data_IF_232059158465
#
_entry.id   IF_232059158465
#
_cell.length_a   1.000
_cell.length_b   1.000
_cell.length_c   1.000
_cell.angle_alpha   90.00
_cell.angle_beta   90.00
_cell.angle_gamma   90.00
#
_symmetry.space_group_name_H-M   'P 1'
#
loop_
_entity.id
_entity.type
_entity.pdbx_description
1 polymer ?
#
# COMPACT_ATOMS: atom_id res chain seq x y z
N UNK A 1 -20.24 -12.27 3.60
CA UNK A 1 -22.04 -12.65 4.31
C UNK A 1 -22.72 -12.76 3.60
N UNK A 2 -23.15 -11.28 2.38
CA UNK A 2 -24.33 -10.73 2.16
C UNK A 2 -24.43 -11.31 0.71
N UNK A 3 -23.57 -11.34 -0.24
CA UNK A 3 -23.64 -12.05 -1.26
C UNK A 3 -24.18 -13.98 -1.43
N UNK A 4 -23.64 -14.61 -0.30
CA UNK A 4 -23.70 -15.56 0.36
C UNK A 4 -25.24 -15.90 0.30
N UNK A 5 -25.62 -15.10 1.09
CA UNK A 5 -27.26 -14.58 1.46
C UNK A 5 -28.20 -14.86 0.09
N UNK A 6 -27.27 -13.71 -0.84
CA UNK A 6 -28.65 -13.34 -1.95
C UNK A 6 -28.39 -14.73 -2.81
N UNK A 7 -27.17 -15.56 -3.01
CA UNK A 7 -27.08 -16.83 -3.65
C UNK A 7 -27.73 -18.12 -3.12
N UNK A 8 -27.54 -18.24 -1.96
CA UNK A 8 -28.39 -19.03 -1.61
C UNK A 8 -30.36 -19.03 -1.23
N UNK A 9 -30.83 -17.81 -1.12
CA UNK A 9 -32.25 -17.30 -1.47
C UNK A 9 -32.19 -17.70 -2.98
N UNK A 10 -31.53 -17.15 -3.63
CA UNK A 10 -31.43 -17.52 -5.01
C UNK A 10 -32.02 -19.18 -5.51
N UNK A 11 -31.22 -19.74 -5.01
CA UNK A 11 -31.05 -21.36 -5.10
C UNK A 11 -32.30 -22.15 -4.64
N UNK A 12 -32.61 -21.82 -3.18
CA UNK A 12 -33.51 -22.10 -2.84
C UNK A 12 -34.94 -22.16 -3.58
N UNK A 13 -35.13 -20.80 -4.24
CA UNK A 13 -35.97 -20.82 -5.01
C UNK A 13 -35.81 -20.86 -6.41
N UNK A 14 -34.75 -21.74 -6.91
CA UNK A 14 -34.58 -22.22 -8.61
C UNK A 14 -34.32 -20.72 -9.38
N UNK A 15 -33.71 -19.63 -8.50
CA UNK A 15 -34.07 -18.10 -9.73
C UNK A 15 -32.09 -17.83 -10.27
N UNK A 16 -31.80 -17.26 -11.00
CA UNK A 16 -30.90 -16.42 -11.13
C UNK A 16 -30.42 -15.40 -10.24
N UNK A 17 -28.78 -15.05 -10.05
CA UNK A 17 -29.05 -14.04 -8.91
C UNK A 17 -28.03 -12.72 -10.00
N UNK A 18 -27.97 -11.51 -9.88
CA UNK A 18 -26.65 -11.02 -10.00
C UNK A 18 -27.07 -9.58 -8.65
N UNK A 19 -25.61 -9.30 -8.17
CA UNK A 19 -25.27 -8.33 -7.19
C UNK A 19 -24.50 -7.11 -7.86
N UNK A 20 -24.78 -6.20 -7.82
CA UNK A 20 -23.74 -4.97 -7.75
C UNK A 20 -23.38 -4.17 -6.53
N UNK A 21 -22.24 -4.48 -6.95
CA UNK A 21 -21.21 -3.39 -5.55
C UNK A 21 -20.51 -2.44 -6.29
N UNK A 22 -21.11 -1.52 -5.54
CA UNK A 22 -20.60 0.08 -6.48
C UNK A 22 -19.54 0.82 -5.05
N UNK A 23 -18.75 0.23 -4.26
CA UNK A 23 -17.87 0.71 -3.24
C UNK A 23 -15.97 -0.29 -3.61
N UNK A 24 -15.49 0.06 -3.13
CA UNK A 24 -14.07 -0.15 -3.04
C UNK A 24 -12.78 0.18 -2.19
N UNK A 25 -12.34 -0.25 -2.52
CA UNK A 25 -10.85 -0.29 -1.39
C UNK A 25 -9.35 -0.10 -1.99
N UNK A 26 -8.64 1.14 -2.12
CA UNK A 26 -7.48 0.74 -2.66
C UNK A 26 -6.40 0.30 -2.20
N UNK A 27 -6.79 -0.64 -0.61
CA UNK A 27 -5.99 -1.28 -0.02
C UNK A 27 -5.60 -3.10 -0.44
N UNK A 28 -4.79 -3.54 -0.70
CA UNK A 28 -4.63 -5.09 -1.03
C UNK A 28 -3.32 -5.02 -2.04
N UNK A 29 -3.16 -6.19 -2.89
CA UNK A 29 -2.79 -6.34 -3.81
C UNK A 29 -2.70 -6.36 -4.85
N UNK A 30 -4.21 -6.21 -5.15
CA UNK A 30 -4.68 -6.23 -6.14
C UNK A 30 -4.65 -7.18 -7.51
N UNK A 31 -4.33 -8.39 -6.94
CA UNK A 31 -3.91 -9.44 -7.68
C UNK A 31 -5.20 -10.61 -7.76
N UNK A 32 -6.27 -10.35 -6.69
CA UNK A 32 -7.33 -11.31 -6.74
C UNK A 32 -6.81 -12.52 -5.98
N UNK A 33 -5.41 -12.44 -4.86
CA UNK A 33 -5.46 -13.24 -3.83
C UNK A 33 -5.75 -12.84 -2.77
N UNK A 34 -6.26 -11.98 -2.64
CA UNK A 34 -6.66 -11.66 -1.19
C UNK A 34 -8.07 -12.78 -0.35
N UNK A 35 -8.36 -13.18 0.33
CA UNK A 35 -9.65 -13.92 1.44
C UNK A 35 -10.56 -13.15 0.64
N UNK A 36 -11.07 -12.42 0.34
CA UNK A 36 -12.05 -11.39 -0.08
C UNK A 36 -12.51 -11.98 -1.39
N UNK A 37 -11.15 -11.58 -2.02
CA UNK A 37 -11.44 -12.04 -3.82
C UNK A 37 -11.53 -13.40 -3.85
N UNK A 38 -11.05 -14.51 -3.07
CA UNK A 38 -11.45 -15.81 -3.02
C UNK A 38 -12.50 -16.56 -2.94
N UNK A 39 -12.89 -15.41 -1.90
CA UNK A 39 -14.85 -15.93 -1.42
C UNK A 39 -15.35 -15.29 -2.12
N UNK A 40 -15.60 -14.42 -3.28
CA UNK A 40 -15.88 -13.97 -4.53
C UNK A 40 -15.73 -14.87 -5.37
N UNK A 41 -14.58 -15.34 -5.75
CA UNK A 41 -14.60 -16.59 -6.80
C UNK A 41 -15.32 -17.93 -6.64
N UNK A 42 -15.36 -18.50 -5.35
CA UNK A 42 -16.07 -19.61 -5.05
C UNK A 42 -17.65 -19.29 -4.81
N UNK A 43 -18.04 -18.12 -5.16
CA UNK A 43 -19.44 -17.84 -4.75
C UNK A 43 -20.04 -18.09 -6.14
N UNK A 44 -19.24 -17.27 -7.27
CA UNK A 44 -19.50 -17.56 -8.12
C UNK A 44 -19.39 -18.72 -9.53
N UNK A 45 -18.56 -20.00 -8.32
CA UNK A 45 -18.15 -21.16 -9.25
C UNK A 45 -19.73 -21.86 -9.44
N UNK A 46 -20.81 -21.62 -9.41
CA UNK A 46 -22.19 -22.34 -9.55
C UNK A 46 -22.75 -21.42 -10.66
N UNK A 47 -23.33 -22.09 -11.96
CA UNK A 47 -23.66 -21.38 -12.70
C UNK A 47 -25.28 -20.85 -12.20
N UNK A 48 -25.68 -19.34 -13.09
CA UNK A 48 -26.88 -18.54 -12.61
C UNK A 48 -26.52 -17.77 -11.71
N UNK A 49 -25.21 -17.39 -11.29
CA UNK A 49 -24.84 -16.30 -10.86
C UNK A 49 -23.76 -15.32 -11.24
N UNK A 50 -24.02 -13.84 -10.84
CA UNK A 50 -23.49 -12.36 -11.63
C UNK A 50 -23.30 -11.69 -10.51
N UNK A 51 -21.58 -10.91 -10.59
CA UNK A 51 -21.53 -10.29 -9.68
C UNK A 51 -20.69 -8.71 -10.12
N UNK A 52 -21.11 -7.56 -10.82
CA UNK A 52 -20.70 -6.44 -10.71
C UNK A 52 -19.71 -6.01 -9.75
N UNK A 53 -18.54 -5.01 -10.21
CA UNK A 53 -17.94 -4.05 -9.12
C UNK A 53 -17.81 -3.04 -9.63
N UNK A 54 -17.61 -2.01 -8.79
CA UNK A 54 -17.05 -0.72 -9.30
C UNK A 54 -15.72 -0.85 -9.14
N UNK A 55 -14.77 -0.47 -10.34
CA UNK A 55 -13.11 -0.31 -10.84
C UNK A 55 -12.69 0.76 -10.16
N UNK A 56 -13.56 1.59 -9.56
CA UNK A 56 -12.95 2.79 -8.72
C UNK A 56 -13.15 4.25 -9.43
N UNK A 57 -12.51 5.03 -9.14
CA UNK A 57 -12.97 6.63 -9.73
C UNK A 57 -11.85 7.22 -9.82
N UNK A 58 -10.36 6.94 -9.31
CA UNK A 58 -9.20 7.14 -8.89
C UNK A 58 -8.03 6.68 -9.65
N UNK A 59 -8.62 6.78 -11.53
CA UNK A 59 -7.61 5.72 -12.62
C UNK A 59 -6.42 6.98 -12.86
N UNK A 60 -6.68 8.03 -12.45
CA UNK A 60 -5.78 9.26 -13.05
C UNK A 60 -5.01 8.99 -11.80
N UNK A 61 -4.98 9.15 -10.26
CA UNK A 61 -3.90 9.60 -9.23
C UNK A 61 -2.86 8.26 -9.20
N UNK A 62 -2.68 7.71 -10.02
CA UNK A 62 -1.30 6.76 -10.20
C UNK A 62 -1.24 5.96 -8.51
N UNK A 63 -2.65 5.74 -8.02
CA UNK A 63 -2.46 5.10 -6.55
C UNK A 63 -1.36 3.41 -6.35
N UNK A 64 -1.39 3.21 -7.65
CA UNK A 64 -0.83 1.17 -7.47
C UNK A 64 0.65 1.47 -8.70
N UNK A 65 1.80 0.44 -8.39
CA UNK A 65 2.28 0.23 -8.92
C UNK A 65 3.17 -0.99 -8.90
N UNK A 66 3.44 -1.78 -9.71
CA UNK A 66 3.95 -3.32 -9.71
C UNK A 66 5.53 -3.31 -10.62
N UNK A 67 5.73 -4.21 -9.99
CA UNK A 67 7.48 -4.30 -10.73
C UNK A 67 7.72 -5.57 -10.29
N UNK A 68 9.53 -6.34 -10.66
CA UNK A 68 10.41 -7.39 -9.97
C UNK A 68 11.46 -6.67 -9.66
N UNK A 69 11.78 -7.61 -8.71
CA UNK A 69 13.09 -7.61 -8.34
C UNK A 69 14.26 -8.72 -8.32
N UNK A 70 15.42 -8.81 -9.02
CA UNK A 70 16.01 -9.93 -9.09
C UNK A 70 16.73 -9.94 -7.38
N UNK A 71 17.23 -11.68 -7.41
CA UNK A 71 17.50 -11.43 -6.26
C UNK A 71 19.38 -10.29 -6.27
N UNK A 72 18.95 -10.37 -4.44
CA UNK A 72 19.98 -8.72 -4.51
C UNK A 72 19.78 -7.33 -4.87
N UNK A 73 18.89 -7.18 -6.03
CA UNK A 73 17.95 -6.34 -6.77
C UNK A 73 18.01 -4.71 -5.57
N UNK A 74 18.02 -3.97 -6.08
CA UNK A 74 17.44 -2.66 -5.10
C UNK A 74 16.43 -1.91 -6.18
N UNK A 75 15.55 -1.36 -5.97
CA UNK A 75 14.68 -0.16 -6.39
C UNK A 75 14.28 0.81 -5.32
N UNK A 76 13.78 2.19 -6.13
CA UNK A 76 13.30 3.00 -5.28
C UNK A 76 12.03 3.53 -5.67
N UNK A 77 10.84 3.48 -4.76
CA UNK A 77 9.79 4.20 -5.27
C UNK A 77 9.82 5.70 -4.18
N UNK A 78 9.12 6.26 -5.45
CA UNK A 78 8.74 7.59 -4.96
C UNK A 78 7.69 7.67 -4.24
N UNK A 79 6.80 8.45 -3.23
CA UNK A 79 5.36 8.43 -3.08
C UNK A 79 5.20 10.04 -3.56
N UNK A 80 4.04 10.14 -4.07
CA UNK A 80 3.54 11.60 -4.20
C UNK A 80 2.81 12.10 -2.86
N UNK A 81 3.31 12.02 -2.08
CA UNK A 81 2.45 12.70 -0.86
C UNK A 81 2.29 14.49 -1.08
N UNK A 82 0.97 14.73 -0.64
CA UNK A 82 0.24 16.15 -0.40
C UNK A 82 0.68 16.83 0.70
N UNK A 83 2.09 17.33 0.44
CA UNK A 83 2.83 18.34 1.33
C UNK A 83 2.12 19.94 1.17
N UNK A 84 1.51 20.13 -0.23
CA UNK A 84 1.37 21.55 0.18
C UNK A 84 -0.06 21.18 1.08
N UNK A 85 -0.60 20.51 0.66
CA UNK A 85 -2.20 20.66 1.96
C UNK A 85 -1.69 20.59 4.06
N UNK A 86 -0.68 20.18 3.61
CA UNK A 86 0.16 20.09 5.25
C UNK A 86 -0.01 21.51 5.29
N UNK A 87 1.21 22.37 4.11
CA UNK A 87 1.32 23.73 4.58
C UNK A 87 0.34 24.50 4.90
N UNK A 88 -0.37 24.48 3.75
CA UNK A 88 -1.52 25.41 3.38
C UNK A 88 -2.47 24.84 4.97
N UNK A 89 -2.17 24.66 5.74
CA UNK A 89 -3.03 24.00 6.88
C UNK A 89 -4.69 24.02 6.68
N UNK A 90 -5.08 23.80 5.49
CA UNK A 90 -6.47 23.81 5.31
C UNK A 90 -7.30 22.24 6.03
N UNK A 91 -6.45 21.67 6.55
CA UNK A 91 -7.29 20.41 7.36
C UNK A 91 -6.81 20.67 8.98
N UNK A 92 -7.82 20.54 9.80
CA UNK A 92 -7.89 20.70 11.17
C UNK A 92 -7.29 19.21 11.81
N UNK A 93 -7.13 18.05 10.84
CA UNK A 93 -6.91 16.82 11.41
C UNK A 93 -5.85 15.79 10.35
N UNK A 94 -4.69 15.66 11.15
CA UNK A 94 -3.52 14.30 10.60
C UNK A 94 -4.21 13.84 9.30
N UNK A 95 -2.85 14.48 8.64
CA UNK A 95 -2.31 13.98 7.43
C UNK A 95 -2.17 12.63 7.17
N UNK A 96 -2.41 11.57 7.16
CA UNK A 96 -1.92 10.26 7.02
C UNK A 96 -2.09 9.51 5.94
N UNK A 97 -0.73 9.11 4.99
CA UNK A 97 -1.01 8.26 3.80
C UNK A 97 -0.62 6.86 4.76
N UNK A 98 -1.14 5.91 3.87
CA UNK A 98 -1.03 4.54 3.55
C UNK A 98 -0.28 4.14 2.59
N UNK A 99 0.80 3.38 2.80
CA UNK A 99 1.62 2.98 1.68
C UNK A 99 1.75 1.24 1.80
N UNK A 100 1.24 0.59 1.33
CA UNK A 100 1.20 -1.19 1.27
C UNK A 100 2.07 -1.46 0.24
N UNK A 101 3.31 -2.73 0.77
CA UNK A 101 4.25 -3.08 -0.42
C UNK A 101 4.02 -4.20 -0.38
N UNK A 102 3.65 -4.90 -1.56
CA UNK A 102 3.35 -6.77 -1.07
C UNK A 102 4.11 -7.07 -1.80
N UNK A 103 4.81 -8.46 -1.36
CA UNK A 103 5.49 -9.28 -2.09
C UNK A 103 5.27 -10.59 -2.34
N UNK A 104 5.48 -11.49 -3.19
CA UNK A 104 5.37 -13.27 -3.49
C UNK A 104 6.49 -13.12 -1.93
N UNK A 105 5.59 -14.73 -0.86
CA UNK A 105 6.38 -15.68 0.08
C UNK A 105 5.65 -16.73 -0.16
N UNK A 106 5.60 -17.23 -0.98
CA UNK A 106 5.08 -18.60 -1.28
C UNK A 106 5.92 -19.83 -0.31
N UNK A 107 7.39 -19.25 -0.15
CA UNK A 107 7.73 -20.12 0.79
C UNK A 107 7.78 -19.76 2.47
N UNK A 108 7.06 -18.71 2.93
CA UNK A 108 6.83 -18.55 3.72
C UNK A 108 7.94 -17.60 5.02
N UNK A 109 9.11 -16.83 3.62
CA UNK A 109 10.27 -16.28 4.24
C UNK A 109 9.56 -15.15 3.68
N UNK A 110 10.99 -14.04 4.25
CA UNK A 110 10.75 -12.74 4.07
C UNK A 110 11.69 -12.38 2.71
N UNK A 111 11.43 -12.27 1.93
CA UNK A 111 12.07 -12.20 0.18
C UNK A 111 12.93 -10.70 -0.10
N UNK A 112 12.35 -9.65 1.07
CA UNK A 112 12.67 -8.33 0.44
C UNK A 112 12.82 -7.61 1.65
N UNK A 113 13.41 -6.39 2.14
CA UNK A 113 13.22 -5.49 3.03
C UNK A 113 13.33 -3.92 2.52
N UNK A 114 12.48 -3.25 3.43
CA UNK A 114 12.19 -2.27 3.02
C UNK A 114 12.70 -0.79 4.03
N UNK A 115 12.93 0.24 3.62
CA UNK A 115 13.74 1.27 4.03
C UNK A 115 13.33 2.66 3.56
N UNK A 116 12.61 3.61 4.63
CA UNK A 116 12.23 4.80 4.10
C UNK A 116 13.02 5.50 4.03
N UNK A 117 12.79 6.93 2.99
CA UNK A 117 13.52 7.87 2.92
C UNK A 117 13.36 9.05 2.63
N UNK A 118 13.65 10.27 2.87
CA UNK A 118 13.10 11.32 2.37
C UNK A 118 13.60 11.92 0.88
N UNK A 119 13.00 12.44 0.37
CA UNK A 119 13.47 12.80 -0.98
C UNK A 119 13.09 14.52 -1.17
N UNK A 120 14.12 15.23 -2.16
CA UNK A 120 14.19 16.61 -1.75
C UNK A 120 15.56 17.44 -2.62
N UNK A 121 14.87 17.94 -3.61
CA UNK A 121 16.14 18.75 -4.52
C UNK A 121 17.28 17.72 -5.42
N UNK A 122 16.40 16.52 -5.89
CA UNK A 122 17.21 15.54 -6.69
C UNK A 122 18.20 14.70 -5.74
N UNK A 123 17.59 14.58 -4.31
CA UNK A 123 19.01 14.07 -3.87
C UNK A 123 17.97 12.89 -2.38
N UNK A 124 18.50 11.75 -2.04
CA UNK A 124 18.28 10.97 -1.07
C UNK A 124 18.60 11.58 0.30
N UNK A 125 17.71 12.20 1.29
CA UNK A 125 18.10 12.67 2.75
C UNK A 125 17.70 11.82 3.70
N UNK A 126 18.75 10.60 4.25
CA UNK A 126 18.45 10.13 4.93
C UNK A 126 18.46 10.43 6.02
N UNK A 127 17.32 10.23 6.98
CA UNK A 127 16.61 10.54 8.40
C UNK A 127 17.28 9.41 9.47
N UNK A 128 17.05 9.83 10.48
CA UNK A 128 17.70 9.57 11.67
C UNK A 128 16.17 8.42 12.34
N UNK A 129 16.92 7.29 12.96
CA UNK A 129 15.33 6.53 13.35
C UNK A 129 14.79 7.08 14.30
N UNK A 130 15.31 7.90 15.10
CA UNK A 130 14.35 8.78 15.76
C UNK A 130 13.33 9.77 15.34
N UNK A 131 13.53 10.19 13.95
CA UNK A 131 12.84 10.78 13.02
C UNK A 131 11.66 9.81 12.55
N UNK A 132 12.05 8.42 11.71
CA UNK A 132 10.85 7.43 11.56
C UNK A 132 10.17 7.17 12.63
N UNK A 133 10.16 6.87 13.34
CA UNK A 133 9.47 6.91 14.94
C UNK A 133 8.67 8.03 14.98
N UNK A 134 8.53 9.20 14.63
CA UNK A 134 8.02 10.09 14.76
C UNK A 134 6.65 10.32 14.02
N UNK A 135 7.64 10.11 12.59
CA UNK A 135 6.68 9.71 11.32
C UNK A 135 5.80 8.66 10.83
N UNK A 136 6.11 7.84 11.66
CA UNK A 136 5.32 6.39 11.05
C UNK A 136 4.59 5.98 12.66
N UNK A 137 3.34 6.22 12.26
CA UNK A 137 2.38 5.76 13.44
C UNK A 137 2.85 4.40 13.95
N UNK A 138 2.90 4.39 15.47
CA UNK A 138 2.89 2.53 15.83
C UNK A 138 2.42 1.89 16.14
N UNK A 139 0.98 2.29 14.99
CA UNK A 139 0.42 1.23 14.47
C UNK A 139 0.58 0.83 13.38
N UNK A 140 1.63 1.10 13.02
CA UNK A 140 2.20 0.31 11.23
C UNK A 140 2.71 -0.55 11.40
N UNK A 141 1.99 -1.70 11.77
CA UNK A 141 2.77 -3.16 11.48
C UNK A 141 3.20 -3.61 10.56
N UNK A 142 4.97 -3.19 10.44
CA UNK A 142 5.73 -3.60 9.64
C UNK A 142 5.48 -5.58 9.87
N UNK A 143 4.49 -5.91 8.95
CA UNK A 143 3.86 -7.58 9.46
C UNK A 143 3.88 -7.85 8.27
N UNK A 144 4.28 -9.42 7.98
CA UNK A 144 3.95 -10.47 7.28
C UNK A 144 2.71 -10.64 7.26
N UNK A 145 1.37 -10.61 6.84
CA UNK A 145 0.44 -10.98 6.69
C UNK A 145 0.04 -12.55 5.60
N UNK A 146 -0.07 -12.88 7.16
CA UNK A 146 -0.56 -14.78 6.90
C UNK A 146 -1.62 -14.65 5.75
N UNK A 147 -1.74 -14.35 4.54
CA UNK A 147 -3.29 -15.26 4.27
C UNK A 147 -2.71 -16.64 3.49
N UNK A 148 -3.77 -17.48 3.25
CA UNK A 148 -3.83 -18.62 2.87
C UNK A 148 -2.78 -18.25 1.26
N UNK A 149 -2.19 -17.38 0.72
CA UNK A 149 -1.67 -17.69 0.22
C UNK A 149 0.39 -17.21 0.09
N UNK A 150 0.47 -17.20 1.04
CA UNK A 150 1.63 -16.82 1.83
C UNK A 150 2.17 -15.49 0.81
N UNK A 151 1.83 -14.41 1.58
CA UNK A 151 2.48 -12.67 0.95
C UNK A 151 3.04 -12.46 2.21
N UNK A 152 3.83 -11.45 1.74
CA UNK A 152 4.60 -10.77 2.33
C UNK A 152 4.06 -9.24 2.37
N UNK A 153 3.74 -8.64 3.77
CA UNK A 153 3.38 -6.82 3.47
C UNK A 153 4.04 -6.26 4.27
N UNK A 154 4.70 -5.00 3.85
CA UNK A 154 4.87 -4.17 4.84
C UNK A 154 4.14 -3.03 4.54
N UNK A 155 3.66 -2.33 5.57
CA UNK A 155 2.44 -1.15 5.47
C UNK A 155 3.44 -0.41 6.45
N UNK A 156 3.14 0.98 5.77
CA UNK A 156 3.05 2.22 6.48
C UNK A 156 2.23 2.88 6.38
N UNK A 157 1.89 3.63 7.85
CA UNK A 157 1.04 4.91 8.50
C UNK A 157 1.65 5.73 8.36
N UNK A 158 2.23 6.97 7.53
CA UNK A 158 2.68 8.16 7.31
C UNK A 158 2.08 9.28 7.84
N UNK A 159 2.27 10.10 9.05
CA UNK A 159 2.22 11.42 8.88
C UNK A 159 3.09 11.96 8.76
N UNK A 160 2.49 13.36 7.69
CA UNK A 160 3.18 13.53 7.02
C UNK A 160 3.50 14.95 7.35
N UNK A 161 2.51 15.67 8.32
CA UNK A 161 2.75 16.91 9.08
C UNK A 161 3.78 16.38 10.22
N UNK A 162 4.35 15.46 10.30
CA UNK A 162 5.43 14.85 11.61
C UNK A 162 6.12 14.87 10.64
N UNK A 163 6.38 13.86 9.43
CA UNK A 163 7.28 14.69 8.21
C UNK A 163 8.20 15.28 7.97
N UNK A 164 6.42 16.54 7.26
CA UNK A 164 7.33 17.76 7.39
C UNK A 164 7.87 19.24 8.58
N UNK A 165 7.41 18.74 9.84
CA UNK A 165 7.46 19.35 11.06
C UNK A 165 9.12 19.00 11.74
N UNK A 166 9.46 17.54 11.27
CA UNK A 166 10.76 17.38 11.40
C UNK A 166 11.68 17.05 10.38
N UNK A 167 11.74 17.00 9.16
CA UNK A 167 12.18 17.12 8.52
C UNK A 167 14.02 18.18 8.48
N UNK A 168 14.98 17.10 8.87
CA UNK A 168 16.23 17.48 8.36
C UNK A 168 16.63 17.85 6.71
N UNK A 169 16.88 18.90 6.40
CA UNK A 169 17.40 19.15 4.96
C UNK A 169 18.33 19.86 4.92
N UNK A 170 19.43 19.43 4.66
CA UNK A 170 21.06 19.58 4.31
C UNK A 170 20.98 20.97 3.69
N UNK A 171 21.64 22.64 4.52
CA UNK A 171 22.12 23.53 4.32
C UNK A 171 20.50 24.34 4.12
N UNK A 172 19.33 24.24 5.14
CA UNK A 172 18.13 24.73 5.17
C UNK A 172 18.69 25.16 6.67
N UNK A 173 18.85 26.67 7.02
CA UNK A 173 19.18 27.03 8.28
C UNK A 173 18.08 27.64 9.34
N UNK A 174 16.76 26.91 8.52
CA UNK A 174 15.44 27.13 9.29
C UNK A 174 15.17 26.06 10.03
N UNK A 175 15.11 26.08 11.11
CA UNK A 175 15.00 24.18 12.14
C UNK A 175 13.48 24.21 11.52
N UNK A 176 12.13 25.15 11.52
CA UNK A 176 11.33 24.92 10.96
C UNK A 176 11.03 24.16 10.23
N UNK A 177 10.31 23.24 9.77
CA UNK A 177 9.85 22.35 8.62
C UNK A 177 10.69 22.95 6.97
N UNK A 178 11.25 22.14 6.20
CA UNK A 178 11.24 22.63 4.64
C UNK A 178 10.97 23.46 4.17
N UNK A 179 11.32 24.64 3.50
CA UNK A 179 9.86 25.19 2.62
C UNK A 179 10.11 24.65 1.35
N UNK A 180 11.11 23.31 1.27
CA UNK A 180 11.12 22.38 0.24
C UNK A 180 9.41 21.60 -0.26
N UNK A 181 8.64 22.41 -0.99
CA UNK A 181 7.19 21.91 -1.59
C UNK A 181 7.36 20.26 -2.46
N UNK A 182 9.01 20.48 -2.63
CA UNK A 182 8.94 19.11 -4.06
C UNK A 182 9.62 17.91 -3.10
N UNK A 183 9.43 18.37 -1.96
CA UNK A 183 9.64 16.99 -0.83
C UNK A 183 8.87 15.81 -1.01
N UNK A 184 9.66 14.28 -0.60
CA UNK A 184 8.59 12.95 -1.35
C UNK A 184 9.30 12.30 0.24
N UNK A 185 8.27 11.10 -0.06
CA UNK A 185 8.55 10.14 1.17
C UNK A 185 9.24 8.76 -0.41
N UNK A 186 9.76 8.26 -0.08
CA UNK A 186 10.31 6.78 -0.55
C UNK A 186 10.43 5.86 -0.08
N UNK A 187 10.65 4.90 -0.63
CA UNK A 187 10.68 3.37 -0.41
C UNK A 187 11.95 2.56 -0.56
N UNK A 188 13.32 2.85 -0.48
CA UNK A 188 13.90 1.66 -0.77
C UNK A 188 13.88 0.13 -0.86
N UNK A 189 13.57 -0.34 -2.03
CA UNK A 189 13.39 -2.09 -1.70
C UNK A 189 14.22 -2.77 -2.00
N UNK A 190 15.09 -3.91 -1.16
CA UNK A 190 15.64 -4.72 -2.02
C UNK A 190 15.61 -5.78 -1.44
N UNK A 191 15.54 -6.97 -2.59
CA UNK A 191 15.60 -8.56 -2.40
C UNK A 191 16.82 -8.86 -1.70
N UNK A 192 16.45 -10.05 -1.34
CA UNK A 192 17.32 -10.61 -0.19
C UNK A 192 18.17 -11.58 -1.82
N UNK A 193 19.48 -11.71 -1.30
CA UNK A 193 20.12 -12.29 -2.19
C UNK A 193 20.31 -13.63 -2.41
N UNK A 194 19.43 -14.66 -1.30
CA UNK A 194 19.22 -15.68 -1.05
C UNK A 194 18.29 -16.17 -1.98
N UNK A 195 17.38 -15.10 -2.42
CA UNK A 195 15.81 -15.43 -3.40
C UNK A 195 16.36 -16.62 -4.50
N UNK A 196 15.71 -17.49 -4.83
CA UNK A 196 16.24 -18.14 -6.04
C UNK A 196 15.81 -18.30 -7.19
N UNK A 197 14.25 -17.12 -7.34
CA UNK A 197 13.82 -16.07 -8.12
C UNK A 197 13.31 -14.94 -8.26
N UNK A 198 12.72 -13.93 -8.95
CA UNK A 198 12.23 -12.69 -8.92
C UNK A 198 11.28 -12.84 -7.78
N UNK A 199 11.75 -11.60 -7.07
CA UNK A 199 10.55 -11.31 -6.25
C UNK A 199 9.55 -10.19 -7.09
N UNK A 200 7.95 -10.48 -6.86
CA UNK A 200 7.44 -9.68 -7.43
C UNK A 200 6.48 -8.91 -6.07
N UNK A 201 6.39 -7.47 -7.03
CA UNK A 201 5.94 -6.80 -6.22
C UNK A 201 4.43 -5.76 -6.28
N UNK A 202 3.74 -5.27 -5.76
CA UNK A 202 2.97 -5.09 -6.16
C UNK A 202 2.51 -3.98 -4.53
#
# INVERSE_FOLDING_TARGET
>A
EDVKFVKDYAQQHKQPWVVNMSFGSQTGPHDGSTDYDQNIDRLLGDRGGFITAAMGNEGDQHLHTHGTLAPGETKYVLVDADFQSVVDGEADDQFYTNVDIWGSAADGKTHFTVTPFLYSGGEILPQTDEYWKKVIDESSELGTVNTNNQRELHRYFLDLRAAWDNAVIPGDENEEGGDDLNMKIGFKITASADNTQNEALH
#
